data_IF_515790586557
#
_entry.id   IF_515790586557
#
_cell.length_a   1.000
_cell.length_b   1.000
_cell.length_c   1.000
_cell.angle_alpha   90.00
_cell.angle_beta   90.00
_cell.angle_gamma   90.00
#
_symmetry.space_group_name_H-M   'P 1'
#
loop_
_entity.id
_entity.type
_entity.pdbx_description
1 polymer ?
#
# COMPACT_ATOMS: atom_id res chain seq x y z
N UNK A 1 11.55 11.82 10.14
CA UNK A 1 11.10 13.23 11.06
C UNK A 1 10.01 13.04 11.49
N UNK A 2 9.54 12.20 12.97
CA UNK A 2 8.43 12.43 13.70
C UNK A 2 9.69 14.17 14.32
N UNK A 3 8.72 15.34 14.23
CA UNK A 3 9.21 16.30 15.07
C UNK A 3 8.64 16.15 16.47
N UNK A 4 9.50 16.21 17.10
CA UNK A 4 9.07 15.90 18.94
C UNK A 4 8.52 17.44 19.64
N UNK A 5 8.26 18.01 18.78
CA UNK A 5 7.45 19.15 19.10
C UNK A 5 5.80 19.56 19.10
N UNK A 6 5.33 18.82 20.26
CA UNK A 6 4.09 19.58 20.60
C UNK A 6 3.44 18.43 22.11
N UNK A 7 3.50 18.90 22.90
CA UNK A 7 2.94 18.47 23.82
C UNK A 7 2.11 19.56 23.96
N UNK A 8 0.65 19.41 23.63
CA UNK A 8 -0.53 20.49 23.50
C UNK A 8 -1.75 19.50 23.61
N UNK A 9 -1.67 19.29 25.28
CA UNK A 9 -3.17 18.48 25.76
C UNK A 9 -4.09 20.04 25.19
N UNK A 10 -4.67 19.48 24.13
CA UNK A 10 -6.21 20.89 23.67
C UNK A 10 -6.61 19.68 22.66
N UNK A 11 -7.94 19.04 22.90
CA UNK A 11 -8.53 18.71 21.58
C UNK A 11 -8.43 18.48 20.48
N UNK A 12 -7.48 16.85 20.08
CA UNK A 12 -7.57 16.67 18.37
C UNK A 12 -8.88 16.29 18.51
N UNK A 13 -9.34 16.42 17.97
CA UNK A 13 -10.28 16.39 16.86
C UNK A 13 -9.36 15.40 15.21
N UNK A 14 -9.66 14.37 15.41
CA UNK A 14 -9.12 13.21 14.51
C UNK A 14 -9.61 13.12 13.22
N UNK A 15 -8.17 14.08 12.47
CA UNK A 15 -8.32 13.72 10.91
C UNK A 15 -8.52 12.64 10.58
N UNK A 16 -9.55 11.99 10.65
CA UNK A 16 -9.73 10.25 10.47
C UNK A 16 -10.32 10.60 8.56
N UNK A 17 -9.57 10.13 7.80
CA UNK A 17 -10.33 10.16 6.61
C UNK A 17 -11.22 8.51 6.72
N UNK A 18 -12.23 8.74 5.76
CA UNK A 18 -13.13 7.33 5.59
C UNK A 18 -12.33 6.36 4.10
N UNK A 19 -11.56 5.69 4.61
CA UNK A 19 -11.71 4.07 3.57
C UNK A 19 -12.56 3.53 4.02
N UNK A 20 -13.55 3.10 2.95
CA UNK A 20 -14.97 1.83 3.10
C UNK A 20 -15.59 2.18 3.92
N UNK A 21 -15.65 1.53 5.05
CA UNK A 21 -16.14 1.76 6.68
C UNK A 21 -15.16 1.76 7.53
N UNK A 22 -14.08 1.65 7.15
CA UNK A 22 -12.62 2.23 8.27
C UNK A 22 -12.30 3.80 8.27
N UNK A 23 -12.13 4.27 9.29
CA UNK A 23 -11.37 5.25 9.59
C UNK A 23 -10.25 5.44 9.85
N UNK A 24 -9.40 6.10 8.64
CA UNK A 24 -8.26 5.89 8.65
C UNK A 24 -7.69 6.95 9.46
N UNK A 25 -6.81 7.29 10.60
CA UNK A 25 -6.25 8.26 11.28
C UNK A 25 -4.67 8.64 11.07
N UNK A 26 -3.70 7.37 10.60
CA UNK A 26 -2.74 7.40 10.17
C UNK A 26 -2.35 6.36 9.34
N UNK A 27 -0.64 6.78 8.53
CA UNK A 27 -0.61 6.56 7.22
C UNK A 27 0.24 5.68 7.02
N UNK A 28 1.36 4.98 7.06
CA UNK A 28 2.49 4.35 7.70
C UNK A 28 3.01 3.84 5.87
N UNK A 29 4.00 3.84 5.54
CA UNK A 29 4.69 3.72 4.14
C UNK A 29 5.47 2.92 4.67
N UNK A 30 5.87 1.19 4.12
CA UNK A 30 6.80 0.35 4.66
C UNK A 30 8.59 1.20 3.34
N UNK A 31 9.22 0.40 3.86
CA UNK A 31 10.39 0.90 3.26
C UNK A 31 10.61 0.02 2.30
N UNK A 32 9.83 -1.16 2.02
CA UNK A 32 9.72 -2.18 1.06
C UNK A 32 8.66 -1.22 -0.13
N UNK A 33 7.77 -0.32 0.44
CA UNK A 33 6.56 0.15 -0.65
C UNK A 33 7.27 1.52 -1.38
N UNK A 34 7.90 1.68 -0.25
CA UNK A 34 8.87 3.35 -0.98
C UNK A 34 10.05 3.25 -1.98
N UNK A 35 10.77 1.99 -1.72
CA UNK A 35 11.69 1.69 -2.75
C UNK A 35 10.86 1.15 -3.98
N UNK A 36 9.72 0.72 -3.62
CA UNK A 36 9.17 0.15 -4.94
C UNK A 36 8.26 0.75 -5.53
N UNK A 37 8.08 2.12 -5.00
CA UNK A 37 7.42 3.33 -5.30
C UNK A 37 8.57 4.13 -6.69
N UNK A 38 9.70 4.68 -5.85
CA UNK A 38 10.57 5.08 -6.28
C UNK A 38 11.44 4.25 -7.45
N UNK A 39 11.17 3.02 -7.63
CA UNK A 39 11.62 2.33 -8.90
C UNK A 39 10.60 2.42 -10.16
N UNK A 40 9.57 2.54 -9.38
CA UNK A 40 8.27 3.03 -10.91
C UNK A 40 7.80 4.06 -11.17
N UNK A 41 8.09 4.92 -10.36
CA UNK A 41 7.89 6.44 -10.72
C UNK A 41 8.86 6.96 -11.46
N UNK A 42 9.03 6.71 -12.63
CA UNK A 42 10.84 6.33 -13.20
C UNK A 42 10.28 8.00 -14.09
N UNK A 43 9.84 9.43 -13.68
CA UNK A 43 10.56 10.54 -14.14
C UNK A 43 9.69 11.81 -12.72
N UNK A 44 9.12 11.07 -11.76
CA UNK A 44 8.42 12.58 -11.04
C UNK A 44 9.14 12.64 -9.43
N UNK A 45 10.49 11.83 -9.41
CA UNK A 45 11.63 12.21 -8.25
C UNK A 45 10.87 12.33 -7.20
N UNK A 46 9.58 11.97 -6.60
CA UNK A 46 8.88 11.82 -5.83
C UNK A 46 9.61 11.57 -3.87
N UNK A 47 9.77 12.00 -2.95
CA UNK A 47 10.75 11.15 -2.12
C UNK A 47 9.52 10.49 -1.04
N UNK A 48 10.02 9.47 -0.86
CA UNK A 48 8.81 8.86 0.10
C UNK A 48 7.91 9.54 1.35
N UNK A 49 8.39 10.77 1.93
CA UNK A 49 7.81 11.76 2.26
C UNK A 49 6.53 12.44 1.62
N UNK A 50 6.60 12.69 -0.26
CA UNK A 50 5.86 13.33 -0.56
C UNK A 50 5.16 12.43 -1.05
N UNK A 51 5.03 10.75 -0.88
CA UNK A 51 4.76 10.12 -1.05
C UNK A 51 3.45 9.33 -0.43
N UNK A 52 3.66 9.96 1.00
CA UNK A 52 2.94 9.18 2.00
C UNK A 52 1.83 10.59 2.09
N UNK A 53 2.41 11.78 1.64
CA UNK A 53 1.62 12.81 2.04
C UNK A 53 0.73 13.29 0.33
N UNK A 54 1.12 12.61 -0.92
CA UNK A 54 0.40 12.72 -2.02
C UNK A 54 -0.85 11.27 -1.95
N UNK A 55 -0.28 10.49 -0.82
CA UNK A 55 -1.50 9.33 -1.02
C UNK A 55 -2.36 9.70 0.16
N UNK A 56 -1.97 10.38 1.05
CA UNK A 56 -3.30 10.96 2.01
C UNK A 56 -3.94 11.85 1.28
N UNK A 57 -3.11 12.67 0.48
CA UNK A 57 -4.23 13.59 -0.74
C UNK A 57 -5.59 12.63 -1.56
N UNK A 58 -4.68 11.77 -1.30
CA UNK A 58 -5.52 10.62 -2.48
C UNK A 58 -6.80 10.22 -2.00
N UNK A 59 -6.45 9.90 -0.51
CA UNK A 59 -7.71 9.56 0.59
C UNK A 59 -8.85 10.40 0.22
N UNK A 60 -8.45 11.36 0.91
CA UNK A 60 -8.80 12.65 1.15
C UNK A 60 -10.11 12.64 -0.30
N UNK A 61 -9.57 12.58 -0.89
CA UNK A 61 -10.06 12.70 -2.81
C UNK A 61 -11.00 11.54 -2.77
N UNK A 62 -11.11 10.56 -1.85
CA UNK A 62 -11.81 9.25 -2.15
C UNK A 62 -11.31 8.52 -3.52
N UNK A 63 -10.20 9.10 -4.19
CA UNK A 63 -9.50 8.19 -5.24
C UNK A 63 -8.94 6.59 -4.98
N UNK A 64 -9.05 6.55 -3.61
CA UNK A 64 -8.63 4.62 -3.04
C UNK A 64 -9.98 4.24 -3.34
N UNK A 65 -9.38 2.28 -3.59
CA UNK A 65 -10.61 2.03 -3.87
C UNK A 65 -9.95 0.15 -4.03
N UNK A 66 -10.89 -0.54 -3.29
CA UNK A 66 -10.28 -1.49 -3.52
C UNK A 66 -10.76 -2.35 -4.64
N UNK A 67 -9.35 -3.32 -4.68
CA UNK A 67 -9.15 -3.61 -6.50
C UNK A 67 -10.26 -4.88 -6.66
N UNK A 68 -11.05 -5.39 -5.84
CA UNK A 68 -11.58 -6.77 -5.85
C UNK A 68 -11.98 -7.08 -4.93
N UNK A 69 -13.21 -7.72 -4.61
CA UNK A 69 -13.72 -8.28 -2.97
C UNK A 69 -13.18 -9.41 -2.80
N UNK A 70 -12.72 -9.96 -3.96
CA UNK A 70 -11.93 -11.48 -3.74
C UNK A 70 -10.44 -10.87 -2.53
N UNK A 71 -10.07 -9.84 -2.92
CA UNK A 71 -8.50 -9.62 -2.35
C UNK A 71 -8.81 -8.07 -1.39
N UNK A 72 -9.19 -8.11 -0.30
CA UNK A 72 -9.21 -6.80 0.63
C UNK A 72 -8.03 -6.21 0.96
N UNK A 73 -7.24 -6.65 0.90
CA UNK A 73 -5.11 -5.90 1.20
C UNK A 73 -4.89 -5.17 -0.05
N UNK A 74 -5.46 -5.40 -1.03
CA UNK A 74 -5.41 -4.78 -2.89
C UNK A 74 -5.97 -3.69 -2.78
N UNK A 75 -5.58 -2.82 -3.60
CA UNK A 75 -6.11 -1.24 -3.64
C UNK A 75 -5.77 -0.42 -4.88
N UNK A 76 -6.20 0.37 -5.20
CA UNK A 76 -6.16 1.04 -6.61
C UNK A 76 -6.28 2.45 -6.43
N UNK A 77 -5.29 3.09 -6.44
CA UNK A 77 -5.58 4.82 -6.45
C UNK A 77 -5.73 5.13 -8.30
N UNK A 78 -6.16 6.45 -8.65
CA UNK A 78 -6.44 6.57 -9.70
C UNK A 78 -7.17 5.87 -10.47
N UNK A 79 -7.45 4.59 -10.47
CA UNK A 79 -8.04 3.59 -11.33
C UNK A 79 -6.81 2.98 -11.98
N UNK A 80 -5.96 3.40 -11.90
CA UNK A 80 -4.28 3.25 -12.36
C UNK A 80 -3.41 2.16 -11.45
N UNK A 81 -3.11 2.32 -10.12
CA UNK A 81 -1.62 2.11 -9.35
C UNK A 81 -2.22 1.38 -8.65
N UNK A 82 -1.94 0.13 -8.58
CA UNK A 82 -2.18 -1.20 -7.60
C UNK A 82 -1.34 -0.43 -6.55
N UNK A 83 -1.80 -0.81 -5.23
CA UNK A 83 -0.92 -0.75 -4.17
C UNK A 83 -1.47 -2.20 -3.37
N UNK A 84 -0.44 -2.52 -2.70
CA UNK A 84 -1.08 -3.81 -1.10
C UNK A 84 -0.90 -3.12 -0.20
N UNK A 85 -1.99 -2.73 0.69
CA UNK A 85 -2.09 -2.22 2.17
C UNK A 85 -2.65 -3.02 3.09
N UNK A 86 -2.60 -3.21 4.23
CA UNK A 86 -3.14 -3.77 5.48
C UNK A 86 -3.42 -2.59 6.22
N UNK A 87 -4.68 -2.59 6.34
CA UNK A 87 -5.51 -1.74 7.67
C UNK A 87 -5.45 -2.61 9.07
N UNK A 88 -5.31 -2.00 10.53
CA UNK A 88 -4.51 -2.65 11.59
C UNK A 88 -5.26 -1.23 12.82
N UNK A 89 -5.91 -1.92 13.32
CA UNK A 89 -7.12 -0.83 14.43
C UNK A 89 -5.92 -0.58 15.57
N UNK A 90 -5.84 0.54 15.58
CA UNK A 90 -5.22 1.49 16.94
C UNK A 90 -5.68 0.75 17.99
N UNK A 91 -5.43 0.24 19.13
CA UNK A 91 -6.05 -0.40 20.58
C UNK A 91 -5.91 0.78 21.42
N UNK A 92 -4.74 2.05 20.97
CA UNK A 92 -4.99 3.10 22.12
C UNK A 92 -5.50 4.39 22.07
N UNK A 93 -6.23 4.39 20.40
CA UNK A 93 -6.26 5.66 19.72
C UNK A 93 -8.06 5.28 19.40
N UNK A 94 -9.07 6.08 20.00
CA UNK A 94 -10.67 6.55 19.71
C UNK A 94 -11.15 7.70 19.18
N UNK A 95 -11.35 7.92 18.52
CA UNK A 95 -12.37 9.15 18.37
C UNK A 95 -12.90 9.78 19.56
N UNK A 96 -13.44 11.10 19.34
CA UNK A 96 -14.15 11.60 20.77
C UNK A 96 -15.74 10.94 20.81
N UNK A 97 -16.13 10.37 20.17
CA UNK A 97 -17.19 9.29 20.40
C UNK A 97 -17.16 8.06 20.92
N UNK A 98 -15.61 7.52 20.83
CA UNK A 98 -15.17 5.80 21.20
C UNK A 98 -15.09 4.93 19.96
N UNK A 99 -15.41 5.81 18.85
CA UNK A 99 -15.17 4.37 17.85
C UNK A 99 -13.49 3.96 17.49
N UNK A 100 -13.36 2.90 16.90
CA UNK A 100 -11.76 2.36 17.14
C UNK A 100 -11.48 3.30 15.64
N UNK A 101 -10.04 3.42 15.78
CA UNK A 101 -9.33 4.28 14.47
C UNK A 101 -8.50 3.55 13.99
N UNK A 102 -7.94 3.41 12.80
CA UNK A 102 -7.14 2.43 12.32
C UNK A 102 -6.07 2.99 11.28
N UNK A 103 -5.05 2.34 11.31
CA UNK A 103 -3.96 2.63 10.22
C UNK A 103 -3.96 1.93 9.25
N UNK A 104 -3.47 3.02 8.06
CA UNK A 104 -3.35 1.90 6.97
C UNK A 104 -1.80 1.57 6.72
N UNK A 105 -1.34 0.66 6.48
CA UNK A 105 0.01 0.19 5.95
C UNK A 105 0.28 -0.11 5.26
N UNK A 106 0.77 0.94 4.28
CA UNK A 106 1.35 0.34 2.51
C UNK A 106 2.83 -0.75 2.95
N UNK A 107 2.02 -1.81 2.23
CA UNK A 107 3.16 -3.16 2.07
C UNK A 107 4.20 -2.57 0.89
N UNK A 108 3.63 -2.67 -0.03
CA UNK A 108 4.60 -2.33 -1.25
C UNK A 108 3.38 -1.92 -2.58
N UNK A 109 3.91 -1.48 -3.24
CA UNK A 109 3.57 -1.01 -4.66
C UNK A 109 3.41 -1.57 -5.77
N UNK A 110 2.73 -2.25 -6.50
CA UNK A 110 2.80 -3.35 -7.90
C UNK A 110 2.72 -2.60 -9.02
N UNK A 111 2.62 -1.63 -9.22
CA UNK A 111 2.78 -1.31 -10.46
C UNK A 111 1.16 -0.03 -10.94
N UNK A 112 1.07 0.03 -12.12
CA UNK A 112 0.03 0.90 -13.14
C UNK A 112 -0.26 -0.52 -13.80
N UNK A 113 -1.95 -0.41 -13.72
CA UNK A 113 -2.31 -1.11 -14.79
C UNK A 113 -2.36 -0.80 -16.49
N UNK A 114 -1.86 0.38 -16.86
CA UNK A 114 -1.89 0.84 -17.81
C UNK A 114 -0.90 0.58 -18.72
N UNK A 115 0.02 0.43 -17.80
CA UNK A 115 1.66 -0.92 -18.23
C UNK A 115 1.79 -1.72 -18.07
N UNK A 116 0.83 -2.09 -17.02
CA UNK A 116 0.68 -3.67 -16.94
C UNK A 116 -0.36 -4.54 -16.82
N UNK A 117 -1.39 -5.07 -18.24
CA UNK A 117 -2.57 -5.53 -17.41
C UNK A 117 -3.03 -6.59 -17.03
N UNK A 118 -1.68 -7.13 -16.79
CA UNK A 118 -2.00 -8.72 -15.96
C UNK A 118 -2.51 -7.94 -14.57
N UNK A 119 -2.22 -6.80 -14.03
CA UNK A 119 -2.27 -6.36 -12.36
C UNK A 119 -4.18 -6.32 -12.27
N UNK A 120 -4.53 -6.35 -13.70
CA UNK A 120 -6.35 -6.64 -14.00
C UNK A 120 -6.68 -7.75 -13.29
N UNK A 121 -5.70 -8.63 -13.45
CA UNK A 121 -6.45 -9.92 -12.78
C UNK A 121 -4.78 -10.66 -11.89
N UNK A 122 -5.06 -10.20 -10.32
CA UNK A 122 -3.99 -10.40 -9.26
C UNK A 122 -3.70 -11.92 -9.51
N UNK A 123 -4.13 -12.80 -9.74
CA UNK A 123 -4.31 -14.07 -9.13
C UNK A 123 -3.40 -14.82 -10.21
N UNK A 124 -3.78 -13.93 -11.78
CA UNK A 124 -2.67 -13.87 -12.70
C UNK A 124 -1.62 -14.23 -12.64
N UNK A 125 -1.42 -12.53 -12.50
CA UNK A 125 -0.07 -12.04 -12.02
C UNK A 125 1.16 -12.35 -11.29
N UNK A 126 0.35 -12.89 -9.97
CA UNK A 126 1.35 -13.92 -9.03
C UNK A 126 1.23 -14.85 -8.81
N UNK A 127 0.72 -15.98 -10.26
CA UNK A 127 0.62 -17.17 -11.45
C UNK A 127 1.98 -17.06 -12.11
N UNK A 128 1.58 -15.94 -12.56
CA UNK A 128 3.09 -15.78 -13.58
C UNK A 128 4.30 -15.51 -12.79
N UNK A 129 4.56 -14.57 -12.15
CA UNK A 129 5.63 -14.20 -10.81
C UNK A 129 6.09 -15.26 -10.50
N UNK A 130 5.23 -16.21 -10.11
CA UNK A 130 5.65 -17.30 -9.43
C UNK A 130 6.37 -18.68 -10.55
N UNK A 131 5.91 -18.30 -11.74
CA UNK A 131 6.21 -19.55 -13.17
C UNK A 131 7.17 -19.28 -13.34
N UNK A 132 7.87 -17.60 -13.67
CA UNK A 132 9.01 -16.98 -13.56
C UNK A 132 10.27 -17.03 -12.79
N UNK A 133 9.58 -17.04 -11.61
CA UNK A 133 10.92 -17.42 -10.60
C UNK A 133 11.57 -18.74 -10.15
N UNK A 134 10.63 -19.93 -10.61
CA UNK A 134 11.28 -21.23 -10.82
C UNK A 134 12.38 -21.21 -12.03
N UNK A 135 13.31 -21.04 -11.61
CA UNK A 135 15.01 -21.15 -11.96
C UNK A 135 14.83 -22.84 -11.66
N UNK A 136 14.69 -23.67 -13.13
CA UNK A 136 14.93 -25.17 -12.82
C UNK A 136 16.09 -25.12 -12.46
N UNK A 137 16.46 -26.37 -11.26
CA UNK A 137 17.18 -26.80 -10.73
C UNK A 137 18.20 -27.48 -11.97
N UNK A 138 18.94 -27.18 -13.04
CA UNK A 138 19.45 -27.55 -14.25
C UNK A 138 20.76 -28.87 -13.31
N UNK A 139 19.66 -29.78 -13.11
CA UNK A 139 20.26 -30.88 -12.74
C UNK A 139 21.19 -31.32 -13.59
N UNK A 140 22.50 -31.10 -12.77
CA UNK A 140 24.07 -31.44 -13.60
C UNK A 140 24.24 -32.63 -13.54
N UNK A 141 24.28 -33.17 -15.13
CA UNK A 141 25.24 -34.70 -14.95
C UNK A 141 25.00 -35.99 -14.81
N UNK A 142 24.08 -36.97 -15.28
CA UNK A 142 24.24 -38.03 -15.07
C UNK A 142 25.71 -38.69 -15.36
N UNK A 143 27.11 -38.91 -14.79
CA UNK A 143 27.92 -39.09 -14.89
C UNK A 143 27.51 -40.71 -15.19
N UNK A 144 27.45 -41.22 -16.59
CA UNK A 144 27.64 -42.45 -17.13
C UNK A 144 28.92 -42.87 -16.22
N UNK A 145 28.46 -44.28 -16.28
CA UNK A 145 29.46 -45.78 -15.69
C UNK A 145 28.78 -46.54 -17.06
#
# INVERSE_FOLDING_TARGET
MRDKESANRGVHEPFYVMLKEFRIADLVITAHARSRYEDRSQGDGQSGKETAFWLWQCLKQKRVRVHSPDEPEMYVVDNDLVMAARIVEMPDEADLYGNPLYKLIVVSFLGKMSENIDLRDLKNYFARQRSLRRTPLMQSGRKRR
#
